data_IF_974426066513
#
_entry.id   IF_974426066513
#
_cell.length_a   1.000
_cell.length_b   1.000
_cell.length_c   1.000
_cell.angle_alpha   90.00
_cell.angle_beta   90.00
_cell.angle_gamma   90.00
#
_symmetry.space_group_name_H-M   'P 1'
#
loop_
_entity.id
_entity.type
_entity.pdbx_description
1 polymer ?
#
# COMPACT_ATOMS: atom_id res chain seq x y z
N UNK A 1 -42.66 -20.99 80.40
CA UNK A 1 -42.05 -20.46 79.34
C UNK A 1 -41.05 -19.84 79.04
N UNK A 2 -39.69 -20.25 78.66
CA UNK A 2 -39.47 -21.69 77.72
C UNK A 2 -37.94 -21.70 77.20
N UNK A 3 -37.16 -22.35 77.76
CA UNK A 3 -36.11 -22.64 76.96
C UNK A 3 -34.64 -22.16 76.03
N UNK A 4 -33.39 -23.03 76.26
CA UNK A 4 -32.58 -22.77 75.50
C UNK A 4 -31.64 -21.77 75.68
N UNK A 5 -30.07 -22.35 76.22
CA UNK A 5 -28.84 -23.04 75.47
C UNK A 5 -29.41 -22.42 73.82
N UNK A 6 -27.52 -21.95 74.51
CA UNK A 6 -26.85 -21.87 73.25
C UNK A 6 -25.75 -21.30 73.50
N UNK A 7 -24.34 -21.97 73.19
CA UNK A 7 -23.15 -21.34 73.07
C UNK A 7 -22.50 -20.58 71.44
N UNK A 8 -21.40 -19.99 71.61
CA UNK A 8 -20.76 -19.64 70.75
C UNK A 8 -20.43 -18.64 69.52
N UNK A 9 -19.88 -18.04 68.54
CA UNK A 9 -18.12 -17.74 69.04
C UNK A 9 -18.00 -16.35 68.97
N UNK A 10 -16.41 -16.52 69.31
CA UNK A 10 -15.87 -15.18 69.03
C UNK A 10 -16.21 -14.01 68.15
N UNK A 11 -16.31 -13.04 68.72
CA UNK A 11 -16.21 -11.89 67.29
C UNK A 11 -15.17 -11.02 68.37
N UNK A 12 -14.28 -10.72 67.33
CA UNK A 12 -12.95 -10.23 67.37
C UNK A 12 -13.16 -8.41 67.25
N UNK A 13 -14.14 -8.18 68.43
CA UNK A 13 -13.92 -6.37 68.79
C UNK A 13 -12.41 -5.89 68.25
N UNK A 14 -12.33 -4.55 67.51
CA UNK A 14 -11.78 -3.43 67.70
C UNK A 14 -10.72 -3.35 66.96
N UNK A 15 -11.32 -2.38 65.61
CA UNK A 15 -10.98 -1.01 65.51
C UNK A 15 -9.59 -0.97 64.03
N UNK A 16 -10.60 -0.72 63.31
CA UNK A 16 -9.30 0.68 62.44
C UNK A 16 -10.65 1.34 61.68
N UNK A 17 -11.22 2.35 62.55
CA UNK A 17 -10.62 3.95 62.09
C UNK A 17 -10.50 4.17 60.52
N UNK A 18 -11.30 4.43 59.95
CA UNK A 18 -11.70 6.16 59.44
C UNK A 18 -10.86 6.25 58.85
N UNK A 19 -11.71 6.39 57.43
CA UNK A 19 -11.60 7.80 56.51
C UNK A 19 -11.90 7.58 54.71
N UNK A 20 -12.76 8.26 54.51
CA UNK A 20 -12.87 7.97 53.13
C UNK A 20 -12.18 9.06 52.34
N UNK A 21 -11.20 8.27 51.55
CA UNK A 21 -10.41 9.16 50.92
C UNK A 21 -11.55 8.94 49.13
N UNK A 22 -11.92 10.23 49.14
CA UNK A 22 -12.94 10.49 47.96
C UNK A 22 -12.01 10.05 46.47
N UNK A 23 -12.77 9.43 45.68
CA UNK A 23 -12.27 8.65 44.25
C UNK A 23 -12.91 9.76 43.56
N UNK A 24 -11.84 10.99 43.20
CA UNK A 24 -11.64 11.81 42.20
C UNK A 24 -11.11 11.11 41.22
N UNK A 25 -11.49 10.07 40.24
CA UNK A 25 -11.67 10.00 38.94
C UNK A 25 -11.83 10.93 38.25
N UNK A 26 -10.55 12.12 37.65
CA UNK A 26 -10.37 12.61 37.28
C UNK A 26 -9.91 11.74 35.83
N UNK A 27 -10.85 11.34 35.04
CA UNK A 27 -11.04 10.81 33.70
C UNK A 27 -10.61 11.57 32.86
N UNK A 28 -9.71 12.21 32.48
CA UNK A 28 -9.03 12.97 31.37
C UNK A 28 -9.91 12.30 29.94
N UNK A 29 -10.84 12.01 29.43
CA UNK A 29 -11.32 11.56 28.33
C UNK A 29 -10.38 12.59 27.23
N UNK A 30 -9.53 11.72 26.68
CA UNK A 30 -9.09 12.01 25.46
C UNK A 30 -9.84 11.47 24.47
N UNK A 31 -10.27 12.53 23.92
CA UNK A 31 -11.17 12.28 22.96
C UNK A 31 -9.92 11.80 22.32
N UNK A 32 -9.96 10.50 21.35
CA UNK A 32 -9.22 9.72 20.51
C UNK A 32 -10.26 10.50 19.07
N UNK A 33 -9.53 11.23 18.88
CA UNK A 33 -10.11 11.61 17.41
C UNK A 33 -9.06 10.51 16.77
N UNK A 34 -9.98 9.34 15.79
CA UNK A 34 -9.58 8.71 15.35
C UNK A 34 -9.03 9.37 13.73
N UNK A 35 -8.40 10.26 13.75
CA UNK A 35 -8.00 10.52 12.39
C UNK A 35 -8.31 9.41 11.53
N UNK A 36 -8.86 9.29 10.35
CA UNK A 36 -9.06 8.46 9.26
C UNK A 36 -7.66 8.72 8.52
N UNK A 37 -6.48 8.68 8.99
CA UNK A 37 -5.59 8.69 8.10
C UNK A 37 -5.70 7.92 7.16
N UNK A 38 -6.40 8.93 5.83
CA UNK A 38 -6.11 8.65 4.47
C UNK A 38 -4.80 7.60 4.09
N UNK A 39 -4.54 6.35 3.54
CA UNK A 39 -3.29 5.74 3.19
C UNK A 39 -2.65 6.78 2.14
N UNK A 40 -1.82 7.00 2.08
CA UNK A 40 -0.67 7.84 1.22
C UNK A 40 -1.66 7.82 0.24
N UNK A 41 -1.65 8.63 -0.94
CA UNK A 41 -1.80 8.67 -1.98
C UNK A 41 -0.52 8.20 -2.88
N UNK A 42 -0.84 6.74 -3.10
CA UNK A 42 0.75 6.14 -4.07
C UNK A 42 0.99 7.55 -5.04
N UNK A 43 1.61 7.38 -5.20
CA UNK A 43 2.12 8.53 -6.21
C UNK A 43 2.18 8.21 -8.01
N UNK A 44 1.76 9.08 -8.71
CA UNK A 44 2.21 8.87 -10.14
C UNK A 44 3.53 8.07 -10.52
N UNK A 45 4.04 6.98 -10.93
CA UNK A 45 4.78 6.01 -11.36
C UNK A 45 4.92 5.80 -12.70
N UNK A 46 5.77 5.99 -13.92
CA UNK A 46 5.63 5.36 -15.30
C UNK A 46 7.31 5.37 -15.48
N UNK A 47 7.49 4.00 -15.31
CA UNK A 47 9.38 3.49 -15.53
C UNK A 47 8.96 2.19 -16.14
N UNK A 48 9.91 2.02 -17.30
CA UNK A 48 10.45 0.86 -17.53
C UNK A 48 11.94 0.39 -16.87
N UNK A 49 12.12 -0.82 -16.55
CA UNK A 49 12.71 -1.55 -15.80
C UNK A 49 13.95 -2.75 -16.74
N UNK A 50 13.03 -3.14 -17.61
CA UNK A 50 13.38 -4.04 -18.36
C UNK A 50 12.90 -3.76 -20.19
N UNK A 51 13.56 -3.68 -21.20
CA UNK A 51 15.01 -3.99 -21.15
C UNK A 51 15.32 -3.00 -20.71
N UNK A 52 17.23 -3.05 -20.21
CA UNK A 52 18.04 -1.61 -19.54
C UNK A 52 18.33 -0.87 -20.92
N UNK A 53 18.45 0.31 -20.26
CA UNK A 53 19.05 1.20 -21.12
C UNK A 53 20.37 0.96 -22.22
N UNK A 54 20.31 0.65 -23.63
CA UNK A 54 21.31 -0.03 -23.96
C UNK A 54 21.91 -1.63 -24.25
N UNK A 55 20.22 -2.01 -24.33
CA UNK A 55 20.40 -3.21 -24.17
C UNK A 55 20.39 -3.36 -26.03
N UNK A 56 21.25 -4.68 -25.85
CA UNK A 56 20.80 -5.48 -27.29
C UNK A 56 19.82 -6.39 -27.57
N UNK A 57 18.53 -6.20 -27.87
CA UNK A 57 17.56 -7.32 -27.96
C UNK A 57 17.08 -8.02 -29.37
N UNK A 58 16.37 -9.41 -29.00
CA UNK A 58 15.71 -9.43 -30.73
C UNK A 58 14.22 -10.06 -30.80
N UNK A 59 13.32 -10.53 -31.32
CA UNK A 59 12.77 -11.37 -31.49
C UNK A 59 11.32 -10.84 -30.62
N UNK A 60 11.06 -11.40 -29.44
CA UNK A 60 9.84 -11.57 -28.40
C UNK A 60 10.63 -11.05 -27.19
N UNK A 61 10.59 -9.66 -27.31
CA UNK A 61 10.96 -8.59 -25.71
C UNK A 61 10.13 -8.46 -24.91
N UNK A 62 10.03 -8.96 -24.04
CA UNK A 62 9.17 -8.44 -22.58
C UNK A 62 9.42 -7.16 -21.66
N UNK A 63 8.93 -6.20 -21.64
CA UNK A 63 9.09 -4.78 -21.21
C UNK A 63 8.36 -4.96 -19.77
N UNK A 64 9.05 -4.87 -18.29
CA UNK A 64 9.00 -4.74 -17.08
C UNK A 64 8.94 -3.25 -16.80
N UNK A 65 8.32 -3.03 -15.91
CA UNK A 65 8.15 -2.04 -15.13
C UNK A 65 7.50 -1.23 -14.12
N UNK A 66 7.00 0.03 -13.78
CA UNK A 66 5.68 0.41 -13.14
C UNK A 66 5.01 1.64 -13.56
N UNK A 67 3.17 1.11 -13.77
CA UNK A 67 2.40 1.66 -14.59
C UNK A 67 1.47 2.38 -13.35
N UNK A 68 1.86 3.21 -12.45
CA UNK A 68 0.88 3.14 -11.54
C UNK A 68 0.42 4.75 -11.27
N UNK A 69 -1.12 5.02 -10.93
CA UNK A 69 -1.34 6.68 -10.94
C UNK A 69 -2.76 6.68 -10.15
N UNK A 70 -3.20 7.59 -9.29
CA UNK A 70 -4.15 8.01 -8.71
C UNK A 70 -5.47 7.81 -9.38
N UNK A 71 -5.43 8.05 -10.73
CA UNK A 71 -5.99 8.30 -11.74
C UNK A 71 -6.09 7.28 -12.79
N UNK A 72 -5.48 6.16 -12.74
CA UNK A 72 -5.51 5.40 -13.69
C UNK A 72 -6.34 5.14 -14.43
N UNK A 73 -6.33 5.39 -15.50
CA UNK A 73 -7.36 4.97 -16.59
C UNK A 73 -6.36 3.60 -17.62
N UNK A 74 -5.47 3.97 -18.25
CA UNK A 74 -4.55 2.66 -18.60
C UNK A 74 -3.25 3.49 -18.73
N UNK A 75 -2.19 1.95 -19.02
CA UNK A 75 -1.16 2.29 -19.61
C UNK A 75 -0.94 2.12 -21.25
N UNK A 76 0.30 2.67 -21.78
CA UNK A 76 0.57 2.41 -23.38
C UNK A 76 1.73 2.29 -23.68
N UNK A 77 2.43 1.54 -24.09
CA UNK A 77 3.56 0.92 -24.69
C UNK A 77 3.93 1.72 -26.44
N UNK A 78 5.34 2.24 -26.23
CA UNK A 78 5.44 3.00 -27.64
C UNK A 78 7.47 2.85 -27.43
N UNK A 79 7.24 2.40 -29.40
CA UNK A 79 8.88 2.93 -29.58
C UNK A 79 9.53 3.75 -30.64
N UNK A 80 10.09 4.25 -31.47
CA UNK A 80 10.85 4.94 -31.87
C UNK A 80 12.40 4.86 -32.36
N UNK A 81 12.93 4.94 -34.14
CA UNK A 81 13.78 4.58 -34.13
C UNK A 81 14.90 5.85 -34.18
N UNK A 82 15.89 5.16 -33.54
CA UNK A 82 16.54 6.72 -33.07
C UNK A 82 17.56 7.31 -33.99
N UNK A 83 17.74 8.90 -34.24
CA UNK A 83 17.26 9.66 -33.65
C UNK A 83 15.53 9.51 -34.15
N UNK A 84 14.47 10.25 -33.33
CA UNK A 84 12.91 9.98 -34.10
C UNK A 84 11.84 10.65 -32.85
N UNK A 85 10.61 10.93 -33.26
CA UNK A 85 10.46 11.23 -33.04
C UNK A 85 8.78 10.97 -33.09
N UNK A 86 8.65 10.23 -34.31
CA UNK A 86 7.32 9.24 -34.67
C UNK A 86 7.58 8.17 -33.78
N UNK A 87 6.24 7.87 -32.50
CA UNK A 87 6.33 6.85 -32.00
C UNK A 87 5.09 5.76 -32.04
N UNK A 88 5.32 4.76 -32.05
CA UNK A 88 5.04 3.54 -32.77
C UNK A 88 4.07 2.95 -31.54
N UNK A 89 2.62 2.51 -31.26
CA UNK A 89 2.26 1.87 -30.35
C UNK A 89 2.64 0.37 -30.64
N UNK A 90 3.00 -0.07 -29.02
CA UNK A 90 3.14 -1.47 -29.36
C UNK A 90 1.97 -2.40 -28.60
N UNK A 91 1.46 -3.31 -29.19
CA UNK A 91 0.17 -4.13 -28.43
C UNK A 91 -0.80 -3.13 -28.28
N UNK A 92 -1.27 -3.62 -27.40
CA UNK A 92 -2.66 -2.89 -26.61
C UNK A 92 -2.62 -2.46 -25.16
N UNK A 93 -3.31 -1.20 -24.93
CA UNK A 93 -3.50 -0.84 -23.66
C UNK A 93 -3.03 -1.88 -22.84
N UNK A 94 -2.79 -1.79 -21.84
CA UNK A 94 -2.91 -2.41 -20.11
C UNK A 94 -3.95 -1.28 -19.29
N UNK A 95 -4.93 -2.13 -18.61
CA UNK A 95 -5.75 -1.25 -18.20
C UNK A 95 -5.64 -2.47 -16.39
N UNK A 96 -4.54 -2.34 -16.23
CA UNK A 96 -4.43 -2.66 -14.85
C UNK A 96 -3.00 -1.78 -14.28
N UNK A 97 -3.19 -1.33 -13.00
CA UNK A 97 -1.81 -1.05 -12.71
C UNK A 97 -0.66 -1.97 -12.55
N UNK A 98 0.38 -1.71 -12.67
CA UNK A 98 1.51 -2.33 -12.68
C UNK A 98 2.18 -2.17 -11.75
N UNK A 99 3.12 -2.73 -10.51
CA UNK A 99 4.26 -2.14 -9.41
C UNK A 99 5.49 -3.64 -10.08
N UNK A 100 6.40 -2.98 -10.32
CA UNK A 100 7.59 -3.71 -10.58
C UNK A 100 7.11 -5.05 -11.07
N UNK A 101 6.23 -5.27 -12.46
CA UNK A 101 5.65 -6.32 -13.14
C UNK A 101 5.66 -5.99 -14.57
N UNK A 102 5.32 -7.06 -15.12
CA UNK A 102 5.14 -7.09 -16.85
C UNK A 102 4.02 -5.74 -17.74
N UNK A 103 4.62 -5.00 -18.29
CA UNK A 103 3.65 -3.96 -18.75
C UNK A 103 3.31 -4.64 -20.26
N UNK A 104 4.33 -5.91 -20.93
CA UNK A 104 4.01 -5.54 -22.49
C UNK A 104 5.19 -6.79 -23.32
N UNK A 105 4.57 -6.92 -24.31
CA UNK A 105 5.44 -7.89 -25.02
C UNK A 105 6.00 -7.20 -26.52
N UNK A 106 6.88 -6.36 -26.83
CA UNK A 106 7.35 -5.82 -28.02
C UNK A 106 7.74 -6.95 -28.93
N UNK A 107 7.27 -6.92 -30.16
CA UNK A 107 8.28 -7.99 -30.70
C UNK A 107 8.73 -7.01 -32.10
N UNK A 108 10.37 -6.91 -32.23
CA UNK A 108 11.39 -6.73 -32.74
C UNK A 108 12.03 -7.56 -34.25
N UNK A 109 11.31 -8.44 -34.32
CA UNK A 109 12.06 -9.54 -34.94
C UNK A 109 11.90 -9.01 -36.68
N UNK A 110 10.71 -8.00 -36.72
CA UNK A 110 10.16 -7.42 -38.12
C UNK A 110 11.12 -6.07 -38.16
N UNK A 111 11.84 -5.43 -37.52
CA UNK A 111 12.40 -4.28 -37.10
C UNK A 111 14.14 -4.46 -37.72
N UNK A 112 14.57 -3.35 -39.02
CA UNK A 112 15.82 -3.26 -38.96
C UNK A 112 16.72 -3.11 -37.46
N UNK A 113 17.89 -3.54 -38.36
CA UNK A 113 19.00 -3.75 -36.98
C UNK A 113 19.33 -1.48 -36.57
N UNK A 114 19.21 -1.59 -35.71
CA UNK A 114 19.42 -0.04 -35.28
C UNK A 114 18.87 0.42 -34.02
N UNK A 115 19.43 1.75 -33.35
CA UNK A 115 19.06 1.79 -32.15
C UNK A 115 17.52 2.16 -31.84
N UNK A 116 16.79 1.95 -30.80
CA UNK A 116 15.25 2.08 -30.72
C UNK A 116 15.19 2.50 -28.98
N UNK A 117 14.46 3.82 -29.08
CA UNK A 117 13.89 4.48 -27.45
C UNK A 117 12.31 3.96 -27.54
N UNK A 118 12.25 2.91 -26.16
CA UNK A 118 11.68 2.81 -25.60
C UNK A 118 10.16 3.85 -24.53
N UNK A 119 9.29 4.15 -24.73
CA UNK A 119 7.93 4.98 -23.94
C UNK A 119 7.22 4.23 -23.47
N UNK A 120 7.33 4.46 -21.96
CA UNK A 120 5.91 4.01 -21.45
C UNK A 120 5.15 5.53 -21.28
N UNK A 121 3.80 5.10 -20.93
CA UNK A 121 2.55 6.12 -20.89
C UNK A 121 1.45 5.67 -20.10
N UNK A 122 1.17 6.55 -18.64
CA UNK A 122 -0.23 6.30 -17.70
C UNK A 122 -0.88 7.10 -17.61
#
# INVERSE_FOLDING_TARGET
MGRGVQRHPRLISQVFAAMAALIVSAGLLIPVASVLAAPPRQGAVAAISSPASGATVTGAVQINGSALHPDFDRYELYYTVEPGENWVFIGEPGRQQVDNGFLGTWNTGGLPDGNYSLRLRV
#
